data_IF_273456857490
#
_entry.id   IF_273456857490
#
_cell.length_a   1.000
_cell.length_b   1.000
_cell.length_c   1.000
_cell.angle_alpha   90.00
_cell.angle_beta   90.00
_cell.angle_gamma   90.00
#
_symmetry.space_group_name_H-M   'P 1'
#
loop_
_entity.id
_entity.type
_entity.pdbx_description
1 polymer ?
#
# COMPACT_ATOMS: atom_id res chain seq x y z
N UNK A 1 -18.14 0.02 25.37
CA UNK A 1 -16.58 -1.24 24.65
C UNK A 1 -15.81 -0.05 24.21
N UNK A 2 -14.17 0.28 24.64
CA UNK A 2 -13.56 -1.08 24.84
C UNK A 2 -12.54 0.00 25.15
N UNK A 3 -12.04 -0.23 26.56
CA UNK A 3 -10.41 0.32 27.11
C UNK A 3 -9.27 -1.24 26.87
N UNK A 4 -9.31 -0.85 25.31
CA UNK A 4 -8.32 -2.02 25.22
C UNK A 4 -7.96 -1.42 23.66
N UNK A 5 -6.76 -0.92 24.00
CA UNK A 5 -5.63 -1.66 23.64
C UNK A 5 -4.17 -0.78 23.15
N UNK A 6 -3.47 0.13 24.40
CA UNK A 6 -2.65 0.63 23.95
C UNK A 6 -1.26 0.29 23.38
N UNK A 7 -1.27 -1.25 24.03
CA UNK A 7 -0.34 -2.08 23.55
C UNK A 7 -0.75 -2.80 22.10
N UNK A 8 -0.94 -2.71 21.58
CA UNK A 8 -1.74 -3.18 20.11
C UNK A 8 -1.45 -2.07 19.47
N UNK A 9 -1.81 -0.98 19.87
CA UNK A 9 -1.48 0.46 18.88
C UNK A 9 0.03 0.65 18.72
N UNK A 10 0.54 0.32 20.23
CA UNK A 10 2.15 0.48 19.83
C UNK A 10 2.83 -1.06 18.95
N UNK A 11 2.02 -1.79 19.04
CA UNK A 11 2.96 -3.53 18.16
C UNK A 11 2.60 -2.28 16.56
N UNK A 12 1.26 -2.23 16.54
CA UNK A 12 0.88 -1.88 14.89
C UNK A 12 2.04 -0.86 14.47
N UNK A 13 1.95 0.15 15.29
CA UNK A 13 3.04 1.37 15.03
C UNK A 13 4.41 0.77 14.51
N UNK A 14 4.78 -0.35 15.31
CA UNK A 14 5.90 -0.80 15.81
C UNK A 14 6.27 -2.03 14.35
N UNK A 15 5.19 -2.67 13.78
CA UNK A 15 5.15 -3.15 12.58
C UNK A 15 5.07 -2.31 11.33
N UNK A 16 4.23 -1.26 11.30
CA UNK A 16 4.68 -0.42 10.51
C UNK A 16 5.80 0.16 9.62
N UNK A 17 6.21 0.43 10.81
CA UNK A 17 7.94 0.85 11.00
C UNK A 17 9.04 0.01 10.00
N UNK A 18 8.65 -1.37 10.52
CA UNK A 18 9.07 -2.57 9.82
C UNK A 18 8.97 -2.36 8.41
N UNK A 19 8.05 -2.59 8.26
CA UNK A 19 7.53 -2.91 6.98
C UNK A 19 8.09 -1.81 6.22
N UNK A 20 8.00 -0.50 6.57
CA UNK A 20 8.69 0.74 5.57
C UNK A 20 10.26 0.24 5.22
N UNK A 21 10.99 0.15 6.63
CA UNK A 21 12.24 -0.35 6.43
C UNK A 21 12.73 -1.37 5.65
N UNK A 22 11.94 -2.66 5.53
CA UNK A 22 12.14 -3.15 4.43
C UNK A 22 11.74 -3.07 3.29
N UNK A 23 10.69 -1.87 2.88
CA UNK A 23 9.94 -1.82 1.60
C UNK A 23 11.01 -0.47 1.05
N UNK A 24 11.58 0.20 1.82
CA UNK A 24 13.15 0.75 1.38
C UNK A 24 14.07 -0.23 0.76
N UNK A 25 14.81 -0.92 2.18
CA UNK A 25 15.67 -1.41 1.63
C UNK A 25 15.26 -2.59 0.07
N UNK A 26 14.37 -2.97 -0.10
CA UNK A 26 13.70 -3.77 -0.65
C UNK A 26 14.10 -2.72 -2.51
N UNK A 27 13.67 -1.79 -2.28
CA UNK A 27 13.86 -1.00 -3.38
C UNK A 27 15.21 -0.62 -3.24
N UNK A 28 15.77 -0.21 -2.63
CA UNK A 28 17.71 0.16 -2.70
C UNK A 28 18.30 -0.92 -3.85
N UNK A 29 18.26 -2.48 -3.20
CA UNK A 29 18.36 -3.75 -3.56
C UNK A 29 17.72 -3.95 -5.12
N UNK A 30 16.67 -3.67 -5.23
CA UNK A 30 16.17 -4.27 -6.64
C UNK A 30 15.29 -5.24 -6.02
N UNK A 31 15.10 -5.59 -4.78
CA UNK A 31 14.18 -6.86 -4.63
C UNK A 31 12.69 -6.89 -4.49
N UNK A 32 12.03 -8.07 -5.17
CA UNK A 32 10.80 -8.17 -4.51
C UNK A 32 10.11 -8.79 -3.56
N UNK A 33 9.29 -7.74 -3.06
CA UNK A 33 8.38 -8.63 -1.56
C UNK A 33 7.07 -9.33 -2.31
N UNK A 34 7.21 -10.42 -1.43
CA UNK A 34 5.60 -11.07 -1.60
C UNK A 34 4.55 -10.24 -0.91
N UNK A 35 3.46 -9.82 -1.81
CA UNK A 35 2.08 -9.59 -1.46
C UNK A 35 1.15 -10.00 -2.34
N UNK A 36 0.77 -10.39 -0.64
CA UNK A 36 -1.07 -10.84 -0.95
C UNK A 36 -1.83 -10.21 -1.51
N UNK A 37 -2.45 -10.46 -3.17
CA UNK A 37 -3.57 -9.67 -3.89
C UNK A 37 -4.10 -10.48 -4.52
N UNK A 38 -5.28 -10.55 -4.52
CA UNK A 38 -6.55 -11.11 -5.30
C UNK A 38 -6.65 -12.64 -4.66
N UNK A 39 -6.04 -13.22 -3.79
CA UNK A 39 -6.38 -14.43 -3.12
C UNK A 39 -5.03 -15.24 -3.66
N UNK A 40 -3.93 -14.68 -3.99
CA UNK A 40 -2.98 -15.12 -4.52
C UNK A 40 -1.71 -14.47 -4.06
N UNK A 41 -0.44 -14.77 -4.08
CA UNK A 41 1.06 -13.95 -3.35
C UNK A 41 1.81 -13.76 -5.44
N UNK A 42 1.78 -12.10 -5.25
CA UNK A 42 2.32 -11.62 -6.08
C UNK A 42 3.66 -10.86 -5.84
N UNK A 43 5.19 -10.99 -6.62
CA UNK A 43 5.77 -10.23 -6.01
C UNK A 43 6.33 -8.96 -6.39
N UNK A 44 6.51 -8.11 -5.84
CA UNK A 44 6.44 -6.53 -6.55
C UNK A 44 7.78 -5.91 -5.93
N UNK A 45 8.16 -5.10 -6.29
CA UNK A 45 9.06 -4.26 -5.83
C UNK A 45 8.42 -3.24 -5.69
N UNK A 46 8.29 -2.76 -4.12
CA UNK A 46 7.46 -1.93 -3.59
C UNK A 46 8.09 -0.43 -4.20
N UNK A 47 6.99 0.15 -5.11
CA UNK A 47 6.66 1.04 -5.55
C UNK A 47 6.52 2.62 -4.26
N UNK A 48 7.02 3.52 -4.49
CA UNK A 48 6.81 5.10 -4.17
C UNK A 48 4.89 5.26 -4.26
N UNK A 49 4.34 4.61 -3.30
CA UNK A 49 3.27 5.69 -3.08
C UNK A 49 2.73 6.87 -3.20
N UNK A 50 3.63 7.46 -4.73
CA UNK A 50 3.37 8.92 -4.64
C UNK A 50 1.76 9.00 -4.86
N UNK A 51 0.76 9.96 -3.91
CA UNK A 51 -0.54 9.98 -3.98
C UNK A 51 -0.46 10.74 -5.41
N UNK A 52 -0.70 9.66 -6.54
CA UNK A 52 -0.99 10.05 -8.09
C UNK A 52 -2.29 9.21 -8.23
N UNK A 53 -2.23 7.94 -7.75
CA UNK A 53 -3.47 7.19 -8.05
C UNK A 53 -4.32 6.56 -7.72
N UNK A 54 -4.75 8.42 -6.74
CA UNK A 54 -6.34 8.55 -6.19
C UNK A 54 -7.43 9.32 -7.24
N UNK A 55 -7.49 9.08 -8.31
CA UNK A 55 -8.52 10.19 -9.38
C UNK A 55 -8.48 9.01 -10.81
N UNK A 56 -8.71 7.92 -10.09
CA UNK A 56 -9.27 7.16 -11.54
C UNK A 56 -11.07 6.96 -10.88
N UNK A 57 -12.18 7.65 -10.60
CA UNK A 57 -13.06 7.74 -10.90
C UNK A 57 -14.01 8.80 -11.01
N UNK A 58 -14.66 9.64 -11.48
CA UNK A 58 -15.84 10.08 -12.18
C UNK A 58 -15.08 11.25 -13.66
N UNK A 59 -14.97 10.86 -14.47
CA UNK A 59 -16.38 11.56 -15.42
C UNK A 59 -16.25 10.60 -17.01
N UNK A 60 -17.36 9.78 -16.92
CA UNK A 60 -18.24 10.23 -17.98
C UNK A 60 -18.01 10.71 -19.31
N UNK A 61 -17.12 10.20 -20.00
CA UNK A 61 -17.34 11.01 -20.98
C UNK A 61 -18.92 10.71 -22.30
N UNK A 62 -19.69 10.95 -22.25
CA UNK A 62 -21.23 11.18 -22.37
C UNK A 62 -20.84 12.23 -23.40
N UNK A 63 -20.83 12.10 -25.10
CA UNK A 63 -21.25 12.89 -26.18
C UNK A 63 -20.96 14.16 -26.46
N UNK A 64 -20.08 14.23 -27.66
CA UNK A 64 -20.54 15.42 -28.57
C UNK A 64 -20.48 15.18 -29.86
N UNK A 65 -21.24 14.91 -31.18
CA UNK A 65 -20.86 15.11 -32.72
C UNK A 65 -20.33 16.19 -32.83
N UNK A 66 -20.00 15.97 -34.20
CA UNK A 66 -19.14 17.19 -34.89
C UNK A 66 -20.99 17.98 -35.76
#
# INVERSE_FOLDING_TARGET
MKKRNKHALLALKAMERAAAKVAEDARKNKYKIPVWKNGRIEYEIPGIVTEQGAQTARQQHSDFPK
#
